data_IF_151439165273
#
_entry.id   IF_151439165273
#
_cell.length_a   1.000
_cell.length_b   1.000
_cell.length_c   1.000
_cell.angle_alpha   90.00
_cell.angle_beta   90.00
_cell.angle_gamma   90.00
#
_symmetry.space_group_name_H-M   'P 1'
#
loop_
_entity.id
_entity.type
_entity.pdbx_description
1 polymer ?
#
# COMPACT_ATOMS: atom_id res chain seq x y z
N UNK A 1 -9.34 19.47 11.97
CA UNK A 1 -7.33 19.27 11.98
C UNK A 1 -7.00 17.97 11.72
N UNK A 2 -7.06 17.49 10.67
CA UNK A 2 -6.85 15.72 10.90
C UNK A 2 -6.01 15.61 11.68
N UNK A 3 -5.46 14.51 12.68
CA UNK A 3 -4.01 14.41 13.57
C UNK A 3 -3.43 13.60 12.52
N UNK A 4 -2.13 13.89 13.47
CA UNK A 4 -0.72 12.91 12.24
C UNK A 4 -1.32 11.56 12.52
N UNK A 5 -2.01 10.69 13.18
CA UNK A 5 -2.09 9.56 13.45
C UNK A 5 -3.37 9.15 12.84
N UNK A 6 -4.25 9.63 12.49
CA UNK A 6 -5.54 9.34 11.46
C UNK A 6 -4.81 10.05 9.93
N UNK A 7 -3.96 10.67 10.34
CA UNK A 7 -3.52 11.40 8.22
C UNK A 7 -2.48 10.09 7.73
N UNK A 8 -1.68 10.08 8.84
CA UNK A 8 -0.48 8.27 8.67
C UNK A 8 -1.65 7.41 8.86
N UNK A 9 -2.47 6.86 8.74
CA UNK A 9 -3.45 5.56 9.16
C UNK A 9 -4.50 5.72 7.52
N UNK A 10 -4.79 6.90 7.40
CA UNK A 10 -5.83 7.08 5.84
C UNK A 10 -4.65 6.88 4.92
N UNK A 11 -3.20 7.58 4.90
CA UNK A 11 -2.37 7.31 3.85
C UNK A 11 -2.09 5.83 3.41
N UNK A 12 -2.21 5.14 5.21
CA UNK A 12 -1.75 3.70 4.68
C UNK A 12 -2.93 2.62 3.82
N UNK A 13 -4.00 3.40 4.08
CA UNK A 13 -5.45 2.49 3.71
C UNK A 13 -5.32 2.96 2.43
N UNK A 14 -5.42 4.14 1.98
CA UNK A 14 -5.52 4.46 0.38
C UNK A 14 -3.94 3.50 -0.54
N UNK A 15 -3.13 3.57 0.48
CA UNK A 15 -2.19 2.74 -0.21
C UNK A 15 -2.26 0.87 -0.36
N UNK A 16 -3.28 0.39 0.95
CA UNK A 16 -3.32 -1.02 0.89
C UNK A 16 -4.76 -1.15 -0.32
N UNK A 17 -5.75 0.07 -0.17
CA UNK A 17 -6.06 -0.17 -1.47
C UNK A 17 -5.51 -0.58 -2.58
N UNK A 18 -4.70 0.70 -3.45
CA UNK A 18 -4.23 0.54 -4.41
C UNK A 18 -3.38 -0.87 -4.72
N UNK A 19 -2.62 -1.67 -3.85
CA UNK A 19 -2.30 -2.72 -3.43
C UNK A 19 -3.38 -3.53 -4.06
N UNK A 20 -4.41 -3.87 -3.20
CA UNK A 20 -5.56 -4.53 -3.17
C UNK A 20 -5.87 -4.73 -4.24
N UNK A 21 -6.60 -3.52 -5.37
CA UNK A 21 -6.92 -3.61 -6.33
C UNK A 21 -5.95 -3.97 -7.62
N UNK A 22 -4.42 -3.48 -7.63
CA UNK A 22 -3.61 -4.09 -9.08
C UNK A 22 -3.34 -5.22 -8.56
N UNK A 23 -3.74 -6.43 -7.15
CA UNK A 23 -3.13 -7.62 -7.17
C UNK A 23 -4.39 -8.36 -7.75
N UNK A 24 -5.49 -8.08 -7.42
CA UNK A 24 -6.73 -8.47 -8.30
C UNK A 24 -6.89 -8.16 -9.78
N UNK A 25 -6.41 -7.55 -9.97
CA UNK A 25 -5.68 -7.17 -11.50
C UNK A 25 -5.05 -8.31 -12.35
N UNK A 26 -4.37 -8.25 -11.52
CA UNK A 26 -2.70 -9.07 -11.97
C UNK A 26 -3.63 -10.82 -11.68
N UNK A 27 -4.63 -10.58 -11.23
CA UNK A 27 -5.58 -12.05 -10.81
C UNK A 27 -4.38 -12.82 -9.76
N UNK A 28 -3.54 -12.20 -8.82
CA UNK A 28 -2.90 -13.09 -7.97
C UNK A 28 -3.55 -13.17 -6.79
N UNK A 29 -3.87 -14.24 -5.80
CA UNK A 29 -3.73 -14.02 -4.55
C UNK A 29 -3.20 -13.19 -3.56
N UNK A 30 -3.43 -12.71 -2.22
CA UNK A 30 -2.50 -12.70 -1.12
C UNK A 30 -0.95 -13.63 -0.69
N UNK A 31 -1.25 -14.77 -1.53
CA UNK A 31 -0.34 -15.68 -1.45
C UNK A 31 0.72 -15.48 -2.30
N UNK A 32 0.41 -15.20 -3.45
CA UNK A 32 1.07 -15.52 -5.07
C UNK A 32 1.73 -13.57 -4.61
N UNK A 33 0.95 -12.62 -4.16
CA UNK A 33 1.50 -11.39 -4.08
C UNK A 33 2.61 -11.28 -2.87
N UNK A 34 2.47 -12.36 -1.97
CA UNK A 34 3.53 -12.33 -1.03
C UNK A 34 4.37 -13.47 -1.09
N UNK A 35 4.94 -14.12 -2.13
CA UNK A 35 5.89 -14.93 -2.66
C UNK A 35 7.05 -14.22 -3.44
N UNK A 36 6.08 -13.01 -4.60
CA UNK A 36 6.57 -12.13 -5.16
C UNK A 36 7.40 -11.01 -4.45
N UNK A 37 7.16 -10.80 -2.80
CA UNK A 37 7.98 -9.63 -2.58
C UNK A 37 9.40 -10.25 -1.89
N UNK A 38 9.87 -11.92 -2.90
CA UNK A 38 10.64 -11.86 -2.34
C UNK A 38 12.05 -11.34 -2.91
N UNK A 39 11.51 -10.48 -3.46
CA UNK A 39 12.74 -9.33 -4.45
C UNK A 39 13.39 -8.38 -3.51
N UNK A 40 12.43 -7.98 -2.32
CA UNK A 40 12.63 -7.25 -1.76
C UNK A 40 12.54 -7.88 -0.37
N UNK A 41 12.27 -6.60 0.44
CA UNK A 41 11.12 -7.02 2.07
C UNK A 41 10.66 -8.00 2.19
N UNK A 42 10.65 -9.60 2.17
CA UNK A 42 10.03 -10.20 1.70
C UNK A 42 8.65 -10.01 3.37
N UNK A 43 7.08 -10.31 2.61
CA UNK A 43 5.99 -10.29 3.11
C UNK A 43 5.41 -11.28 3.23
N UNK A 44 4.78 -11.75 4.77
CA UNK A 44 4.15 -13.10 4.86
C UNK A 44 2.49 -12.82 4.38
N UNK A 45 1.85 -13.93 3.46
CA UNK A 45 0.30 -14.04 3.49
C UNK A 45 -0.08 -13.15 4.26
N UNK A 46 -0.01 -13.11 6.20
CA UNK A 46 -0.80 -12.84 6.74
C UNK A 46 -0.59 -11.34 7.01
N UNK A 47 0.89 -10.60 6.49
CA UNK A 47 1.17 -9.48 6.64
C UNK A 47 0.30 -8.51 5.34
N UNK A 48 0.33 -8.99 4.59
CA UNK A 48 -0.17 -8.69 3.20
C UNK A 48 -1.85 -8.63 3.32
N UNK A 49 -2.44 -9.93 4.08
CA UNK A 49 -4.17 -10.09 4.53
C UNK A 49 -4.38 -8.78 5.13
N UNK A 50 -3.26 -8.58 6.27
CA UNK A 50 -3.21 -7.38 7.32
C UNK A 50 -3.31 -6.19 7.01
N UNK A 51 -2.70 -5.50 5.56
CA UNK A 51 -2.63 -4.79 5.18
C UNK A 51 -3.81 -3.74 4.37
N UNK A 52 -4.38 -5.49 3.09
CA UNK A 52 -5.65 -5.07 2.61
C UNK A 52 -7.00 -4.76 3.33
N UNK A 53 -6.77 -5.12 4.57
CA UNK A 53 -7.90 -5.38 6.03
C UNK A 53 -7.94 -4.06 6.53
N UNK A 54 -6.60 -3.08 6.24
CA UNK A 54 -6.93 -2.62 7.42
C UNK A 54 -6.24 -2.67 9.23
N UNK A 55 -5.85 -3.57 9.13
CA UNK A 55 -5.20 -3.92 10.61
C UNK A 55 -4.10 -3.28 10.85
N UNK A 56 -2.92 -3.32 9.63
CA UNK A 56 -1.77 -2.98 9.66
C UNK A 56 -1.84 -1.43 9.29
N UNK A 57 -1.66 -0.30 10.38
CA UNK A 57 -1.82 0.73 10.24
C UNK A 57 -0.46 1.43 9.95
N UNK A 58 0.73 0.90 9.54
CA UNK A 58 2.08 1.26 9.50
C UNK A 58 2.23 0.45 8.17
N UNK A 59 3.25 1.15 7.29
CA UNK A 59 4.44 0.80 5.87
C UNK A 59 5.02 1.74 5.97
N UNK A 60 6.35 0.53 6.21
CA UNK A 60 7.46 0.93 6.17
C UNK A 60 7.91 1.19 4.59
N UNK A 61 9.11 2.42 4.16
CA UNK A 61 9.25 2.78 2.55
C UNK A 61 10.10 1.40 1.70
N UNK A 62 10.52 0.57 2.55
CA UNK A 62 11.33 -0.88 2.44
C UNK A 62 9.47 -1.55 1.87
N UNK A 63 8.79 -1.68 2.35
CA UNK A 63 7.48 -2.43 2.32
C UNK A 63 6.78 -1.65 1.30
N UNK A 64 6.52 -0.67 0.64
CA UNK A 64 6.22 -0.05 -0.35
C UNK A 64 7.07 -0.77 -1.19
N UNK A 65 8.12 -0.16 -1.40
CA UNK A 65 9.22 -0.38 -2.67
C UNK A 65 9.13 -1.65 -3.18
N UNK A 66 8.79 -2.42 -2.18
CA UNK A 66 8.81 -4.05 -2.12
C UNK A 66 7.42 -4.47 -2.95
N UNK A 67 6.64 -3.62 -2.36
CA UNK A 67 5.31 -4.12 -3.09
C UNK A 67 4.97 -3.39 -4.52
N UNK A 68 5.76 -2.45 -4.96
CA UNK A 68 5.48 -1.61 -6.02
C UNK A 68 6.34 -3.12 -7.16
N UNK A 69 7.43 -3.05 -7.00
CA UNK A 69 8.37 -4.41 -7.40
C UNK A 69 7.39 -5.23 -8.08
N UNK A 70 7.16 -5.58 -6.88
CA UNK A 70 6.19 -6.87 -6.82
C UNK A 70 4.92 -6.91 -7.54
N UNK A 71 4.27 -5.84 -7.90
CA UNK A 71 2.98 -5.77 -7.96
C UNK A 71 3.32 -4.65 -9.68
N UNK A 72 4.95 -4.87 -10.13
CA UNK A 72 4.79 -4.40 -11.24
C UNK A 72 4.61 -2.66 -11.97
N UNK A 73 4.68 -1.71 -10.75
CA UNK A 73 4.19 -0.73 -10.79
C UNK A 73 5.43 0.21 -10.36
N UNK A 74 5.14 1.48 -10.50
CA UNK A 74 6.32 2.73 -9.47
C UNK A 74 5.69 3.00 -8.54
N UNK A 75 6.64 3.56 -7.52
CA UNK A 75 6.03 3.08 -5.93
C UNK A 75 5.38 4.33 -5.78
N UNK A 76 4.94 5.56 -6.54
CA UNK A 76 4.21 6.53 -6.91
C UNK A 76 3.14 6.07 -7.24
N UNK A 77 3.02 4.97 -8.08
CA UNK A 77 1.19 4.91 -8.16
C UNK A 77 0.81 4.29 -6.74
N UNK A 78 1.25 3.12 -5.99
CA UNK A 78 0.59 2.89 -5.28
C UNK A 78 0.46 4.11 -3.96
N UNK A 79 1.72 5.12 -3.52
CA UNK A 79 2.12 6.18 -2.83
C UNK A 79 0.61 7.34 -3.43
N UNK A 80 0.25 7.38 -4.48
CA UNK A 80 -0.62 8.23 -4.90
C UNK A 80 -1.28 7.94 -6.16
N UNK A 81 -2.39 6.97 -5.92
CA UNK A 81 -3.18 5.64 -6.46
C UNK A 81 -4.21 6.54 -7.49
N UNK A 82 -4.45 7.33 -7.02
CA UNK A 82 -5.21 8.60 -8.28
C UNK A 82 -4.70 9.80 -8.15
N UNK A 83 -4.53 10.16 -9.36
CA UNK A 83 -3.88 11.74 -9.61
C UNK A 83 -4.40 12.61 -9.98
N UNK A 84 -5.57 12.56 -9.86
CA UNK A 84 -7.31 13.46 -10.39
C UNK A 84 -7.61 13.75 -8.51
N UNK A 85 -7.02 12.96 -7.92
CA UNK A 85 -8.35 13.59 -6.67
C UNK A 85 -7.31 13.96 -5.51
N UNK A 86 -7.56 14.85 -4.67
CA UNK A 86 -6.54 15.83 -3.96
C UNK A 86 -6.26 14.74 -2.60
N UNK A 87 -4.96 15.08 -2.20
CA UNK A 87 -4.70 13.91 -1.46
C UNK A 87 -3.82 14.81 -0.48
N UNK A 88 -4.17 14.66 0.94
CA UNK A 88 -3.45 15.09 2.33
C UNK A 88 -2.02 14.89 2.23
N UNK A 89 -1.19 15.59 1.90
CA UNK A 89 0.17 15.29 2.14
C UNK A 89 0.87 15.52 3.52
N UNK A 90 0.23 16.36 3.80
CA UNK A 90 0.84 16.71 5.62
C UNK A 90 -0.96 16.52 6.39
N UNK A 91 -0.76 16.76 7.28
CA UNK A 91 -2.07 16.81 8.10
C UNK A 91 -2.50 18.47 8.05
N UNK A 92 -3.92 18.46 7.31
CA UNK A 92 -4.82 19.48 7.15
C UNK A 92 -4.55 20.21 5.84
N UNK A 93 -3.18 19.56 5.07
CA UNK A 93 -2.82 20.37 3.58
C UNK A 93 -3.00 19.09 2.35
N UNK A 94 -3.56 19.58 1.80
CA UNK A 94 -3.76 18.68 0.02
C UNK A 94 -2.59 19.53 -0.79
#
# INVERSE_FOLDING_TARGET
MTSWKEWAASTVDGIADAVKHRRKHLGLTAADLAARTSVGKPMTRAVISDLETGRKRTLEISELLTLATALELPPLALLFPNVLEDVEVLPGKT
#
